data_IF_266587107235
#
_entry.id   IF_266587107235
#
_cell.length_a   1.000
_cell.length_b   1.000
_cell.length_c   1.000
_cell.angle_alpha   90.00
_cell.angle_beta   90.00
_cell.angle_gamma   90.00
#
_symmetry.space_group_name_H-M   'P 1'
#
loop_
_entity.id
_entity.type
_entity.pdbx_description
1 polymer ?
#
# COMPACT_ATOMS: atom_id res chain seq x y z
N UNK A 1 -2.12 10.72 26.01
CA UNK A 1 -2.89 9.46 25.06
C UNK A 1 -2.08 9.67 23.58
N UNK A 2 -1.34 9.43 23.22
CA UNK A 2 -1.31 9.46 21.61
C UNK A 2 -2.28 8.58 20.53
N UNK A 3 -2.38 9.91 19.68
CA UNK A 3 -2.91 9.31 18.77
C UNK A 3 -1.76 9.07 17.91
N UNK A 4 -2.01 7.65 17.39
CA UNK A 4 -1.45 7.14 16.24
C UNK A 4 -2.36 7.36 15.00
N UNK A 5 -1.50 7.55 13.56
CA UNK A 5 -2.25 8.54 12.86
C UNK A 5 -1.70 7.16 11.14
N UNK A 6 -2.51 6.99 10.48
CA UNK A 6 -2.68 6.30 9.19
C UNK A 6 -2.96 7.50 8.52
N UNK A 7 -1.67 8.07 7.69
CA UNK A 7 -2.06 8.70 5.92
C UNK A 7 -2.31 7.98 5.25
N UNK A 8 -2.52 7.19 4.75
CA UNK A 8 -3.46 6.68 3.81
C UNK A 8 -4.87 7.01 4.05
N UNK A 9 -5.24 7.96 2.77
CA UNK A 9 -6.60 8.48 2.52
C UNK A 9 -7.23 7.30 2.37
N UNK A 10 -9.02 6.84 2.72
CA UNK A 10 -9.17 5.91 2.56
C UNK A 10 -8.57 4.36 2.60
N UNK A 11 -8.49 4.17 3.74
CA UNK A 11 -7.65 3.05 4.04
C UNK A 11 -8.19 1.96 3.92
N UNK A 12 -9.95 1.62 3.80
CA UNK A 12 -10.36 0.75 3.81
C UNK A 12 -10.86 0.86 1.77
N UNK A 13 -10.45 0.98 0.87
CA UNK A 13 -10.28 1.18 -0.16
C UNK A 13 -12.22 1.27 -0.76
N UNK A 14 -12.45 2.18 -0.33
CA UNK A 14 -14.22 2.18 -0.82
C UNK A 14 -14.10 3.27 -1.89
N UNK A 15 -14.68 2.52 -2.95
CA UNK A 15 -14.68 3.04 -4.29
C UNK A 15 -15.98 3.68 -4.68
N UNK A 16 -16.57 4.26 -5.51
CA UNK A 16 -15.31 5.09 -6.24
C UNK A 16 -14.69 5.95 -5.15
N UNK A 17 -13.25 6.47 -5.22
CA UNK A 17 -12.74 7.75 -4.35
C UNK A 17 -12.00 8.17 -5.42
N UNK A 18 -11.79 9.71 -4.90
CA UNK A 18 -10.68 10.67 -5.56
C UNK A 18 -9.39 10.43 -5.23
N UNK A 19 -9.36 10.19 -4.17
CA UNK A 19 -7.92 9.63 -4.03
C UNK A 19 -7.04 8.70 -4.88
N UNK A 20 -7.74 7.16 -5.45
CA UNK A 20 -7.62 6.16 -6.00
C UNK A 20 -7.58 6.63 -7.65
N UNK A 21 -6.13 6.69 -8.09
CA UNK A 21 -6.50 6.70 -9.58
C UNK A 21 -5.31 5.13 -9.61
N UNK A 22 -5.96 5.23 -11.40
CA UNK A 22 -5.41 4.08 -12.31
C UNK A 22 -4.98 3.96 -13.40
N UNK A 23 -3.47 3.52 -13.64
CA UNK A 23 -3.13 3.44 -15.14
C UNK A 23 -2.98 2.23 -15.62
N UNK A 24 -3.63 2.03 -16.68
CA UNK A 24 -3.48 0.78 -17.60
C UNK A 24 -3.72 -0.32 -16.60
N UNK A 25 -5.34 -0.40 -15.36
CA UNK A 25 -5.73 -0.89 -14.81
C UNK A 25 -6.97 -0.65 -14.72
N UNK A 26 -7.71 -1.83 -13.80
CA UNK A 26 -8.94 -1.14 -13.51
C UNK A 26 -8.93 -1.63 -11.43
N UNK A 27 -9.69 -1.19 -11.10
CA UNK A 27 -9.46 -1.53 -9.30
C UNK A 27 -11.20 -1.35 -9.10
N UNK A 28 -11.27 -2.83 -7.75
CA UNK A 28 -12.70 -3.11 -7.32
C UNK A 28 -12.18 -3.20 -5.97
N UNK A 29 -13.78 -2.61 -5.00
CA UNK A 29 -13.52 -2.65 -3.56
C UNK A 29 -13.35 -3.92 -3.38
N UNK A 30 -12.83 -5.11 -2.46
CA UNK A 30 -12.55 -5.95 -1.74
C UNK A 30 -13.05 -6.38 -0.58
N UNK A 31 -14.21 -6.93 -0.36
CA UNK A 31 -14.87 -6.50 1.28
C UNK A 31 -13.96 -7.84 2.33
N UNK A 32 -13.63 -6.88 3.70
CA UNK A 32 -13.66 -5.81 4.02
C UNK A 32 -13.15 -4.13 4.06
N UNK A 33 -12.29 -3.86 3.39
CA UNK A 33 -10.74 -3.44 3.81
C UNK A 33 -9.78 -3.70 2.32
N UNK A 34 -10.26 -4.21 1.31
CA UNK A 34 -9.19 -4.46 0.11
C UNK A 34 -9.51 -3.79 -1.16
N UNK A 35 -8.62 -4.00 -1.97
CA UNK A 35 -8.80 -3.62 -3.15
C UNK A 35 -8.06 -4.59 -4.27
N UNK A 36 -8.71 -4.84 -5.42
CA UNK A 36 -8.35 -5.98 -6.34
C UNK A 36 -7.89 -4.54 -7.59
N UNK A 37 -6.67 -4.81 -7.56
CA UNK A 37 -5.98 -4.20 -8.56
C UNK A 37 -6.05 -5.38 -10.18
N UNK A 38 -6.70 -5.24 -10.90
CA UNK A 38 -6.74 -5.81 -12.43
C UNK A 38 -5.79 -5.26 -13.64
N UNK A 39 -4.77 -5.90 -14.26
CA UNK A 39 -4.58 -5.39 -15.26
C UNK A 39 -5.38 -5.41 -16.38
N UNK A 40 -5.52 -4.07 -17.56
CA UNK A 40 -6.35 -4.21 -18.32
C UNK A 40 -4.84 -4.87 -19.41
N UNK A 41 -5.93 -5.70 -20.53
CA UNK A 41 -5.52 -5.93 -21.39
C UNK A 41 -4.01 -5.53 -22.23
N UNK A 42 -2.81 -6.39 -22.31
CA UNK A 42 -1.37 -6.04 -23.02
C UNK A 42 -1.01 -4.76 -22.12
N UNK A 43 -1.64 -4.65 -20.71
CA UNK A 43 -1.13 -3.76 -19.43
C UNK A 43 0.06 -3.73 -20.37
N UNK A 44 1.50 -2.05 -19.98
CA UNK A 44 2.20 -1.58 -19.12
C UNK A 44 2.28 -1.16 -18.02
N UNK A 45 3.10 -1.30 -16.97
CA UNK A 45 2.67 -0.83 -15.37
C UNK A 45 1.77 -1.09 -14.87
N UNK A 46 0.92 -1.48 -15.07
CA UNK A 46 -0.23 -1.33 -14.42
C UNK A 46 -0.62 -1.67 -12.25
N UNK A 47 -1.25 0.02 -12.26
CA UNK A 47 -1.14 0.11 -11.12
C UNK A 47 -2.40 0.86 -10.72
N UNK A 48 -2.36 0.94 -9.51
CA UNK A 48 -3.04 2.11 -8.85
C UNK A 48 -2.41 2.93 -7.90
N UNK A 49 -2.95 4.04 -7.95
CA UNK A 49 -1.98 5.18 -7.08
C UNK A 49 -2.79 5.99 -6.11
N UNK A 50 -2.78 5.55 -5.37
CA UNK A 50 -3.46 6.78 -3.92
C UNK A 50 -2.34 7.96 -3.60
N UNK A 51 -3.21 8.91 -3.58
CA UNK A 51 -2.97 10.04 -3.20
C UNK A 51 -2.42 10.57 -2.08
N UNK A 52 -1.76 11.03 -1.59
CA UNK A 52 -1.66 11.46 0.39
C UNK A 52 -2.18 12.77 0.13
N UNK A 53 -2.98 13.22 1.63
CA UNK A 53 -3.65 14.57 1.40
C UNK A 53 -2.19 15.61 1.52
N UNK A 54 -1.16 15.26 1.61
CA UNK A 54 -0.28 16.48 1.68
C UNK A 54 1.03 15.30 1.27
N UNK A 55 2.24 16.14 0.72
CA UNK A 55 3.65 15.55 0.79
C UNK A 55 4.05 15.16 2.26
N UNK A 56 4.50 13.99 2.14
CA UNK A 56 5.11 13.89 3.34
C UNK A 56 6.51 13.37 3.27
N UNK A 57 7.02 13.71 4.71
CA UNK A 57 8.98 14.18 4.48
C UNK A 57 9.16 13.48 6.09
N UNK A 58 10.15 12.53 6.08
CA UNK A 58 10.95 11.91 7.32
C UNK A 58 10.96 10.34 7.26
N UNK A 59 10.76 9.81 8.71
CA UNK A 59 11.12 8.30 9.22
C UNK A 59 9.55 7.94 9.30
N UNK A 60 9.07 6.90 8.09
CA UNK A 60 7.87 6.28 7.88
C UNK A 60 8.03 4.90 8.11
N UNK A 61 6.97 4.45 8.30
CA UNK A 61 6.50 2.82 8.21
C UNK A 61 5.41 2.48 7.45
N UNK A 62 5.69 2.04 6.08
CA UNK A 62 4.66 1.29 5.48
C UNK A 62 4.31 -0.06 5.31
N UNK A 63 3.12 -0.70 5.87
CA UNK A 63 2.74 -2.05 5.78
C UNK A 63 1.62 -2.49 4.87
N UNK A 64 1.40 -3.59 4.09
CA UNK A 64 0.32 -3.96 4.09
C UNK A 64 0.08 -5.15 3.77
N UNK A 65 -1.50 -6.18 3.37
CA UNK A 65 -0.98 -7.02 2.86
C UNK A 65 -1.45 -7.54 1.46
N UNK A 66 -0.47 -8.65 0.86
CA UNK A 66 -0.94 -8.75 -0.38
C UNK A 66 -1.66 -10.16 -0.70
N UNK A 67 -2.25 -9.81 -1.29
CA UNK A 67 -3.03 -11.86 -1.96
C UNK A 67 -3.33 -12.01 -3.21
N UNK A 68 -3.22 -13.20 -3.54
CA UNK A 68 -3.33 -13.69 -4.59
C UNK A 68 -1.79 -13.45 -5.75
N UNK A 69 -0.95 -13.37 -4.79
CA UNK A 69 0.51 -13.62 -5.64
C UNK A 69 0.44 -14.73 -6.36
N UNK A 70 0.65 -14.49 -7.94
CA UNK A 70 1.05 -15.75 -8.57
C UNK A 70 2.65 -15.99 -8.02
N UNK A 71 2.53 -17.62 -8.40
CA UNK A 71 3.93 -17.86 -8.59
C UNK A 71 5.08 -17.99 -9.65
N UNK A 72 4.37 -16.96 -11.04
CA UNK A 72 5.45 -16.68 -11.87
C UNK A 72 5.85 -15.12 -11.50
N UNK A 73 6.91 -14.87 -11.36
CA UNK A 73 7.89 -13.92 -10.61
C UNK A 73 8.06 -12.67 -11.75
N UNK A 74 7.62 -12.50 -13.07
CA UNK A 74 7.69 -11.65 -14.30
C UNK A 74 7.26 -10.21 -13.59
N UNK A 75 6.81 -9.40 -12.81
CA UNK A 75 6.55 -8.32 -12.31
C UNK A 75 7.22 -8.26 -10.88
N UNK A 76 8.37 -9.02 -10.25
CA UNK A 76 9.17 -8.75 -9.20
C UNK A 76 10.11 -8.02 -9.88
N UNK A 77 10.85 -7.77 -10.90
CA UNK A 77 11.50 -6.47 -10.99
C UNK A 77 11.44 -5.37 -11.21
N UNK A 78 9.73 -5.04 -11.41
CA UNK A 78 9.52 -3.64 -11.21
C UNK A 78 8.79 -3.35 -9.67
N UNK A 79 8.98 -4.06 -8.63
CA UNK A 79 8.78 -4.10 -7.17
C UNK A 79 7.17 -4.08 -7.30
N UNK A 80 6.94 -4.32 -6.08
CA UNK A 80 5.53 -4.30 -5.40
C UNK A 80 4.67 -2.71 -5.03
N UNK A 81 5.52 -1.84 -4.98
CA UNK A 81 5.23 -0.74 -4.44
C UNK A 81 6.37 0.48 -4.50
N UNK A 82 5.65 1.00 -5.26
CA UNK A 82 6.80 2.88 -5.04
C UNK A 82 5.89 3.63 -4.27
N UNK A 83 6.59 4.41 -4.05
CA UNK A 83 6.28 5.56 -3.05
C UNK A 83 7.23 7.08 -3.77
N UNK A 84 5.92 7.47 -4.38
CA UNK A 84 6.62 9.22 -5.10
C UNK A 84 6.55 10.08 -4.86
N UNK A 85 7.55 11.25 -5.51
CA UNK A 85 6.91 12.81 -5.12
C UNK A 85 5.68 13.19 -5.98
N UNK A 86 5.35 14.40 -6.41
CA UNK A 86 4.22 15.06 -7.00
C UNK A 86 4.04 14.55 -8.52
N UNK A 87 5.60 14.44 -8.57
CA UNK A 87 6.12 14.79 -10.27
C UNK A 87 6.36 12.80 -10.84
N UNK A 88 6.40 12.57 -9.73
CA UNK A 88 6.55 10.94 -10.12
C UNK A 88 8.18 10.55 -10.83
N UNK A 89 8.69 11.57 -10.45
CA UNK A 89 9.86 11.65 -10.74
C UNK A 89 11.20 11.29 -9.64
N UNK A 90 11.06 10.91 -9.20
CA UNK A 90 11.54 10.45 -7.51
C UNK A 90 10.64 9.23 -6.48
N UNK A 91 11.91 8.77 -5.90
CA UNK A 91 10.84 7.74 -5.28
C UNK A 91 11.37 6.51 -4.73
N UNK A 92 10.93 5.87 -3.85
CA UNK A 92 11.46 4.50 -3.34
C UNK A 92 10.44 3.27 -3.59
N UNK A 93 11.35 2.32 -4.35
CA UNK A 93 10.83 1.36 -4.90
C UNK A 93 10.95 0.17 -3.82
N UNK A 94 9.78 -0.43 -3.27
CA UNK A 94 9.47 -1.43 -2.72
C UNK A 94 9.66 -2.80 -3.74
N UNK A 95 10.20 -3.64 -3.35
CA UNK A 95 10.64 -5.08 -3.52
C UNK A 95 9.52 -6.07 -2.54
N UNK A 96 8.92 -7.22 -3.58
CA UNK A 96 8.34 -8.35 -3.14
C UNK A 96 9.56 -9.42 -2.95
N UNK A 97 9.38 -10.16 -1.73
CA UNK A 97 10.29 -11.34 -1.82
C UNK A 97 9.83 -12.89 -2.42
N UNK A 98 9.49 -13.04 -3.05
CA UNK A 98 8.97 -14.05 -4.39
C UNK A 98 8.28 -14.76 -3.44
N UNK A 99 7.43 -14.57 -2.48
CA UNK A 99 6.25 -15.15 -1.59
C UNK A 99 4.84 -15.30 -2.28
N UNK A 100 4.90 -16.26 -2.91
CA UNK A 100 3.65 -16.47 -3.18
C UNK A 100 2.33 -16.74 -2.58
N UNK A 101 1.23 -16.36 -2.71
CA UNK A 101 -0.30 -16.64 -1.98
C UNK A 101 -0.30 -15.50 -1.67
N UNK A 102 -0.39 -15.63 -0.15
CA UNK A 102 -0.17 -13.93 0.32
C UNK A 102 0.57 -13.70 1.69
N UNK A 103 0.65 -12.22 1.89
CA UNK A 103 1.70 -12.42 2.49
C UNK A 103 1.75 -10.87 3.45
N UNK A 104 1.99 -10.76 4.53
CA UNK A 104 2.51 -9.62 5.13
C UNK A 104 3.60 -8.79 4.87
N UNK A 105 3.58 -7.16 4.38
CA UNK A 105 4.74 -6.84 4.08
C UNK A 105 4.92 -5.61 5.04
N UNK A 106 6.05 -5.05 5.34
CA UNK A 106 6.54 -4.28 6.20
C UNK A 106 7.69 -3.55 5.59
N UNK A 107 8.46 -1.95 5.36
CA UNK A 107 8.98 -1.70 5.09
C UNK A 107 9.35 -0.07 5.93
N UNK A 108 10.36 -0.09 6.41
CA UNK A 108 10.89 1.23 7.31
C UNK A 108 11.78 2.02 6.26
N UNK A 109 10.83 3.52 5.91
CA UNK A 109 11.38 4.28 4.65
C UNK A 109 11.52 5.56 5.01
N UNK A 110 12.92 5.99 4.22
CA UNK A 110 12.84 7.62 4.69
C UNK A 110 12.41 8.52 3.45
N UNK A 111 11.40 9.35 3.44
CA UNK A 111 10.98 9.29 2.64
C UNK A 111 11.18 11.17 2.11
N UNK A 112 11.45 11.94 1.13
CA UNK A 112 11.22 13.24 0.83
C UNK A 112 10.46 13.93 0.18
N UNK A 113 9.41 14.61 0.49
CA UNK A 113 8.36 15.28 -0.20
C UNK A 113 7.82 14.44 -1.00
N UNK A 114 7.32 13.04 -0.83
CA UNK A 114 6.53 12.63 -1.20
C UNK A 114 5.10 12.22 -1.05
N UNK A 115 4.20 11.82 -2.67
CA UNK A 115 2.84 12.46 -2.11
C UNK A 115 2.30 11.44 -2.75
N UNK A 116 2.27 10.28 -3.60
CA UNK A 116 2.00 9.05 -3.57
C UNK A 116 2.80 7.82 -3.82
N UNK A 117 1.53 6.82 -3.01
CA UNK A 117 1.58 5.52 -3.01
C UNK A 117 1.32 4.78 -4.41
N UNK A 118 1.92 4.06 -5.06
CA UNK A 118 1.71 2.66 -6.34
C UNK A 118 1.72 2.01 -5.80
N UNK A 119 0.54 1.12 -6.05
CA UNK A 119 0.39 -0.51 -5.82
C UNK A 119 0.18 -0.86 -6.82
N UNK A 120 1.43 -1.51 -7.29
CA UNK A 120 1.43 -1.93 -8.63
C UNK A 120 1.38 -3.87 -8.74
N UNK A 121 0.40 -3.87 -9.63
CA UNK A 121 0.01 -5.43 -9.91
C UNK A 121 0.75 -5.75 -11.44
N UNK A 122 0.66 -7.59 -11.47
CA UNK A 122 1.52 -8.09 -12.47
C UNK A 122 0.98 -7.85 -13.76
N UNK A 123 1.58 -8.30 -14.92
CA UNK A 123 1.20 -7.68 -16.21
C UNK A 123 -0.19 -8.51 -16.88
N UNK A 124 -0.55 -9.65 -16.21
CA UNK A 124 -1.39 -10.57 -16.43
C UNK A 124 -2.56 -11.14 -15.86
N UNK A 125 -2.23 -10.86 -14.33
CA UNK A 125 -2.82 -11.42 -12.84
C UNK A 125 -3.28 -10.21 -12.32
N UNK A 126 -4.62 -10.10 -11.56
CA UNK A 126 -5.66 -9.83 -10.78
C UNK A 126 -4.49 -9.66 -9.22
N UNK A 127 -4.33 -8.53 -8.38
CA UNK A 127 -3.40 -8.83 -7.26
C UNK A 127 -4.54 -7.97 -6.04
N UNK A 128 -4.51 -8.64 -5.22
CA UNK A 128 -4.92 -7.60 -4.08
C UNK A 128 -4.61 -7.06 -2.91
N UNK A 129 -4.89 -6.06 -2.45
CA UNK A 129 -3.76 -5.33 -1.23
C UNK A 129 -4.76 -5.05 -0.39
N UNK A 130 -4.64 -5.26 1.21
CA UNK A 130 -5.75 -4.69 1.85
C UNK A 130 -5.05 -4.33 3.30
N UNK A 131 -5.53 -3.66 4.27
CA UNK A 131 -4.38 -3.72 5.55
C UNK A 131 -3.85 -2.67 5.35
N UNK A 132 -3.95 -1.71 4.46
CA UNK A 132 -2.81 -0.67 4.08
C UNK A 132 -2.18 0.30 5.34
N UNK A 133 -1.15 0.33 6.18
CA UNK A 133 -1.00 1.57 6.69
C UNK A 133 0.69 2.39 6.31
N UNK A 134 0.30 3.72 6.68
CA UNK A 134 1.46 4.64 6.21
C UNK A 134 1.61 5.83 7.37
N UNK A 135 2.61 5.33 8.44
CA UNK A 135 2.90 6.23 9.63
C UNK A 135 4.08 6.99 10.16
N UNK A 136 3.98 7.27 10.78
CA UNK A 136 5.44 7.35 11.29
C UNK A 136 6.07 6.81 11.96
N UNK A 137 7.36 6.60 11.79
CA UNK A 137 8.49 5.65 12.80
C UNK A 137 7.89 5.61 14.29
N UNK A 138 7.53 6.97 14.69
CA UNK A 138 7.08 7.02 16.32
C UNK A 138 6.05 6.46 16.33
N UNK A 139 4.82 6.80 15.26
CA UNK A 139 3.54 6.06 15.29
C UNK A 139 3.53 4.54 15.26
N UNK A 140 4.75 4.54 14.42
CA UNK A 140 4.55 2.62 14.44
C UNK A 140 4.66 2.40 15.56
N UNK A 141 5.94 2.79 16.49
CA UNK A 141 6.45 2.04 17.49
C UNK A 141 5.39 1.83 18.83
N UNK A 142 4.55 3.10 18.70
CA UNK A 142 3.64 3.52 19.87
C UNK A 142 2.50 2.29 19.70
N UNK A 143 2.50 1.73 17.96
CA UNK A 143 1.13 0.97 17.39
C UNK A 143 1.64 -0.31 18.01
N UNK A 144 2.83 -0.72 17.98
CA UNK A 144 3.47 -1.75 18.29
C UNK A 144 3.22 -2.66 19.49
N UNK A 145 2.93 -1.36 20.76
CA UNK A 145 3.08 -1.17 22.35
C UNK A 145 1.46 -1.72 22.53
N UNK A 146 0.61 -1.24 21.74
CA UNK A 146 -0.86 -1.47 22.19
C UNK A 146 -1.37 -2.46 21.21
N UNK A 147 -0.72 -2.68 20.64
CA UNK A 147 -1.29 -4.25 19.89
C UNK A 147 -0.23 -5.45 19.63
N UNK A 148 0.51 -5.63 20.59
CA UNK A 148 1.54 -7.17 20.53
C UNK A 148 1.37 -8.16 20.22
N UNK A 149 0.17 -8.42 20.25
CA UNK A 149 -0.21 -9.66 19.54
C UNK A 149 -1.18 -10.12 18.50
N UNK A 150 -1.14 -8.69 17.87
CA UNK A 150 -2.26 -8.88 16.35
C UNK A 150 -1.08 -9.17 15.34
N UNK A 151 -1.07 -10.47 15.06
CA UNK A 151 -0.44 -10.55 13.74
C UNK A 151 -0.50 -9.92 12.38
N UNK A 152 -2.05 -9.59 12.43
CA UNK A 152 -2.81 -8.98 11.01
C UNK A 152 -3.32 -7.80 11.79
N UNK A 153 -2.63 -6.79 11.29
CA UNK A 153 -3.25 -5.46 11.11
C UNK A 153 -4.66 -5.63 10.16
N UNK A 154 -5.81 -5.69 10.42
CA UNK A 154 -6.68 -5.46 9.61
C UNK A 154 -7.06 -3.88 9.26
N UNK A 155 -6.98 -3.70 7.45
CA UNK A 155 -6.97 -2.33 7.34
C UNK A 155 -6.02 -1.49 7.93
N UNK A 156 -6.63 0.09 7.38
CA UNK A 156 -6.04 0.78 8.13
C UNK A 156 -6.71 1.51 9.12
N UNK A 157 -7.65 0.46 9.55
CA UNK A 157 -7.75 0.43 10.91
C UNK A 157 -7.26 0.47 12.19
N UNK A 158 -6.76 1.68 12.14
CA UNK A 158 -6.46 2.02 13.88
C UNK A 158 -7.05 1.36 14.95
N UNK A 159 -7.24 0.92 15.48
CA UNK A 159 -8.32 0.32 16.41
C UNK A 159 -8.25 1.57 17.84
N UNK A 160 -7.65 2.46 17.30
CA UNK A 160 -6.85 3.46 18.39
C UNK A 160 -8.22 4.77 18.49
N UNK A 161 -8.85 4.86 17.88
CA UNK A 161 -10.27 6.29 18.17
C UNK A 161 -10.64 5.31 19.72
N UNK A 162 -10.46 5.71 20.56
CA UNK A 162 -10.44 5.80 21.88
C UNK A 162 -10.68 7.06 22.53
#
# INVERSE_FOLDING_TARGET
>A
MSLVTNLIPNPLFMLPSSTITTSNATVQHAKPDGMIITPNSGAVNPLAKIRLCEPVSGDFHLNFWVGQVPEDSQWYENGICFVSNATESSGVLLPHDNTAGTAFLGFDLHLDDMQYVQLKCPLNHPLRFSAINLMTQADWQEYKKLVPKMDALYGGLMPLQN
#
